data_IF_112294766047
#
_entry.id   IF_112294766047
#
_cell.length_a   1.000
_cell.length_b   1.000
_cell.length_c   1.000
_cell.angle_alpha   90.00
_cell.angle_beta   90.00
_cell.angle_gamma   90.00
#
_symmetry.space_group_name_H-M   'P 1'
#
loop_
_entity.id
_entity.type
_entity.pdbx_description
1 polymer ?
#
# COMPACT_ATOMS: atom_id res chain seq x y z
N UNK A 1 -7.99 -13.63 20.27
CA UNK A 1 -8.69 -13.53 19.50
C UNK A 1 -7.48 -13.63 18.01
N UNK A 2 -8.33 -13.68 17.25
CA UNK A 2 -7.81 -14.49 16.01
C UNK A 2 -7.57 -13.22 14.91
N UNK A 3 -5.91 -13.30 14.61
CA UNK A 3 -5.81 -12.33 13.47
C UNK A 3 -5.59 -13.31 12.03
N UNK A 4 -5.92 -12.44 10.98
CA UNK A 4 -5.11 -12.83 10.25
C UNK A 4 -3.89 -12.42 9.26
N UNK A 5 -3.20 -13.15 8.31
CA UNK A 5 -1.98 -12.56 7.70
C UNK A 5 -2.76 -12.01 6.36
N UNK A 6 -2.45 -11.51 5.98
CA UNK A 6 -2.86 -10.85 4.42
C UNK A 6 -1.76 -9.76 4.08
N UNK A 7 -1.11 -10.14 2.69
CA UNK A 7 0.03 -9.50 1.90
C UNK A 7 -0.80 -8.82 1.10
N UNK A 8 -0.48 -7.68 1.14
CA UNK A 8 -1.49 -6.59 -0.08
C UNK A 8 0.27 -6.18 -0.60
N UNK A 9 -0.29 -5.78 -2.15
CA UNK A 9 0.79 -5.62 -3.23
C UNK A 9 0.20 -4.10 -3.94
N UNK A 10 1.07 -3.44 -4.39
CA UNK A 10 0.92 -2.35 -5.37
C UNK A 10 2.39 -2.06 -6.13
N UNK A 11 1.58 -1.48 -7.21
CA UNK A 11 2.96 -0.72 -8.07
C UNK A 11 2.89 0.70 -7.70
N UNK A 12 3.83 0.88 -7.15
CA UNK A 12 4.16 2.03 -7.22
C UNK A 12 5.46 3.00 -8.28
N UNK A 13 4.75 4.28 -8.51
CA UNK A 13 5.21 5.28 -9.34
C UNK A 13 5.31 6.21 -8.96
N UNK A 14 6.52 7.32 -9.01
CA UNK A 14 6.71 8.98 -8.49
C UNK A 14 7.06 8.84 -9.80
N UNK A 15 6.40 10.08 -10.84
CA UNK A 15 7.48 11.07 -11.68
C UNK A 15 8.07 12.51 -10.53
N UNK A 16 8.84 13.04 -10.91
CA UNK A 16 9.56 14.28 -10.90
C UNK A 16 10.31 14.47 -11.92
N UNK A 17 10.76 15.55 -11.88
CA UNK A 17 11.70 16.50 -13.06
C UNK A 17 12.99 17.38 -12.52
N UNK A 18 13.10 17.59 -10.90
CA UNK A 18 14.33 18.09 -11.10
C UNK A 18 14.56 18.04 -9.29
N UNK A 19 15.45 18.69 -8.90
CA UNK A 19 15.85 18.57 -7.74
C UNK A 19 16.19 17.29 -6.66
N UNK A 20 15.81 17.44 -5.30
CA UNK A 20 16.19 16.34 -4.52
C UNK A 20 15.06 15.36 -4.85
N UNK A 21 15.49 13.88 -4.48
CA UNK A 21 14.39 12.55 -5.01
C UNK A 21 13.06 13.08 -3.60
N UNK A 22 12.30 12.58 -4.38
CA UNK A 22 10.72 12.94 -3.64
C UNK A 22 10.83 11.87 -2.79
N UNK A 23 10.52 12.01 -1.63
CA UNK A 23 10.01 11.05 -0.65
C UNK A 23 8.44 10.53 -0.30
N UNK A 24 7.73 10.10 0.02
CA UNK A 24 6.68 9.20 -0.09
C UNK A 24 6.07 8.91 1.22
N UNK A 25 5.21 8.60 1.76
CA UNK A 25 4.49 7.42 2.93
C UNK A 25 3.62 6.84 2.57
N UNK A 26 3.61 5.75 3.10
CA UNK A 26 2.29 4.70 2.46
C UNK A 26 1.73 4.28 4.75
N UNK A 27 0.42 5.01 4.44
CA UNK A 27 0.16 4.37 5.60
C UNK A 27 -1.09 3.39 5.63
N UNK A 28 -1.04 2.41 6.68
CA UNK A 28 -2.23 1.12 6.96
C UNK A 28 -3.03 2.05 8.16
N UNK A 29 -4.17 2.34 7.80
CA UNK A 29 -5.29 3.01 8.61
C UNK A 29 -4.69 3.92 10.01
N UNK A 30 -4.13 4.94 8.85
CA UNK A 30 -3.28 5.98 9.37
C UNK A 30 -1.92 5.89 10.60
N UNK A 31 -1.79 4.51 10.39
CA UNK A 31 -0.62 4.63 11.11
C UNK A 31 0.81 4.21 10.00
N UNK A 32 1.48 4.80 10.11
CA UNK A 32 2.67 4.92 8.90
C UNK A 32 3.47 3.57 8.98
N UNK A 33 3.26 2.60 7.92
CA UNK A 33 4.05 1.93 7.65
C UNK A 33 5.53 2.36 6.93
N UNK A 34 5.76 2.90 5.95
CA UNK A 34 6.79 3.08 5.28
C UNK A 34 6.90 4.24 4.79
N UNK A 35 8.32 5.19 5.15
CA UNK A 35 8.75 6.53 4.49
C UNK A 35 10.21 5.97 3.59
N UNK A 36 9.74 6.89 1.85
CA UNK A 36 10.88 5.91 1.39
C UNK A 36 11.36 7.17 0.10
N UNK A 37 12.50 7.05 0.59
CA UNK A 37 13.03 8.35 -1.26
C UNK A 37 12.80 7.52 -2.24
N UNK A 38 12.16 8.67 -3.45
CA UNK A 38 12.36 7.45 -5.02
C UNK A 38 13.74 8.02 -5.47
N UNK A 39 14.41 7.35 -6.17
CA UNK A 39 15.30 7.36 -6.46
C UNK A 39 15.36 6.88 -7.54
N UNK A 40 14.52 6.18 -8.05
CA UNK A 40 14.40 5.63 -9.51
C UNK A 40 13.37 6.93 -11.08
N UNK A 41 14.06 6.68 -12.16
CA UNK A 41 13.36 7.31 -12.76
C UNK A 41 12.97 6.20 -13.97
N UNK A 42 11.67 6.78 -14.49
CA UNK A 42 11.12 5.41 -15.30
C UNK A 42 10.93 4.06 -14.98
N UNK A 43 11.00 3.99 -13.73
CA UNK A 43 10.83 2.20 -13.03
C UNK A 43 9.33 2.95 -12.39
N UNK A 44 9.05 1.95 -11.60
CA UNK A 44 7.97 1.63 -10.64
C UNK A 44 8.60 0.55 -9.61
N UNK A 45 8.38 0.74 -8.52
CA UNK A 45 8.34 -0.32 -7.20
C UNK A 45 7.33 -1.21 -7.17
N UNK A 46 7.64 -2.59 -7.36
CA UNK A 46 6.22 -3.27 -6.89
C UNK A 46 6.66 -3.82 -4.82
N UNK A 47 5.52 -3.03 -4.30
CA UNK A 47 5.24 -2.34 -2.65
C UNK A 47 4.70 -3.69 -2.38
N UNK A 48 5.06 -4.58 -1.26
CA UNK A 48 4.44 -5.49 -0.73
C UNK A 48 4.53 -4.70 1.30
N UNK A 49 3.07 -4.97 1.40
CA UNK A 49 2.48 -4.39 1.97
C UNK A 49 1.81 -5.32 2.97
N UNK A 50 2.33 -6.15 4.31
CA UNK A 50 1.80 -6.95 5.29
C UNK A 50 0.49 -6.40 6.28
N UNK A 51 -0.09 -6.91 6.21
CA UNK A 51 -1.18 -6.30 7.14
C UNK A 51 -1.20 -7.90 8.00
N UNK A 52 -1.22 -7.77 9.56
CA UNK A 52 -1.77 -8.50 10.12
C UNK A 52 -2.66 -8.54 11.57
N UNK A 53 -3.65 -8.81 11.26
CA UNK A 53 -5.21 -8.17 12.03
C UNK A 53 -6.40 -8.89 11.45
N UNK A 54 -7.51 -9.11 12.41
CA UNK A 54 -8.49 -9.38 12.70
C UNK A 54 -9.62 -9.18 11.49
N UNK A 55 -10.92 -9.70 11.03
CA UNK A 55 -11.05 -9.31 10.22
C UNK A 55 -11.86 -7.80 10.39
N UNK A 56 -12.56 -7.36 9.53
CA UNK A 56 -12.63 -5.81 8.94
C UNK A 56 -12.10 -4.90 8.14
N UNK A 57 -12.24 -3.74 8.10
CA UNK A 57 -11.91 -2.59 7.45
C UNK A 57 -10.74 -2.05 7.64
N UNK A 58 -10.02 -1.58 6.48
CA UNK A 58 -8.43 -1.05 6.77
C UNK A 58 -8.37 -0.31 5.48
N UNK A 59 -7.24 0.79 5.51
CA UNK A 59 -7.57 1.45 4.46
C UNK A 59 -5.89 1.68 4.11
N UNK A 60 -5.60 1.38 2.66
CA UNK A 60 -3.74 2.13 2.51
C UNK A 60 -4.14 3.25 2.05
N UNK A 61 -2.90 4.52 2.74
CA UNK A 61 -2.97 5.26 2.02
C UNK A 61 -1.87 5.93 1.90
N UNK A 62 -1.77 6.49 -0.05
CA UNK A 62 0.24 7.10 0.13
C UNK A 62 -0.10 8.53 0.10
N UNK A 63 1.17 9.29 0.42
CA UNK A 63 1.13 10.49 0.58
C UNK A 63 2.64 10.78 -0.06
N UNK A 64 3.07 12.07 -0.77
CA UNK A 64 4.04 12.78 -0.78
C UNK A 64 4.06 13.92 0.13
N UNK A 65 5.45 13.56 0.55
CA UNK A 65 5.84 14.53 2.19
C UNK A 65 5.98 15.86 0.71
N UNK A 66 6.80 16.28 -0.01
CA UNK A 66 6.59 17.47 -0.57
C UNK A 66 6.01 17.76 -2.16
N UNK A 67 4.94 17.65 -1.98
CA UNK A 67 4.17 17.29 -3.36
C UNK A 67 4.24 18.07 -4.67
N UNK A 68 5.03 19.67 -4.33
CA UNK A 68 4.93 20.73 -5.13
C UNK A 68 5.86 19.87 -6.71
N UNK A 69 6.70 19.35 -6.54
CA UNK A 69 8.01 18.49 -7.33
C UNK A 69 7.30 17.53 -8.08
N UNK A 70 6.30 16.77 -7.23
CA UNK A 70 6.69 15.12 -8.00
C UNK A 70 4.97 14.74 -7.72
N UNK A 71 4.54 13.61 -8.70
CA UNK A 71 3.02 12.74 -8.72
C UNK A 71 3.64 11.39 -8.49
N UNK A 72 2.84 11.18 -7.43
CA UNK A 72 3.01 9.36 -7.33
C UNK A 72 1.53 9.12 -7.65
N UNK A 73 1.65 7.50 -8.34
CA UNK A 73 0.73 7.08 -8.74
C UNK A 73 0.79 5.75 -8.31
N UNK A 74 -0.31 5.14 -7.82
CA UNK A 74 -0.22 3.74 -7.23
C UNK A 74 -1.15 2.70 -8.47
N UNK A 75 -1.11 1.91 -8.56
CA UNK A 75 -1.49 1.01 -9.78
C UNK A 75 -2.02 -0.22 -9.38
N UNK A 76 -2.65 -1.15 -9.34
CA UNK A 76 -2.46 -2.66 -9.27
C UNK A 76 -2.93 -3.17 -8.00
N UNK A 77 -3.54 -2.02 -6.84
CA UNK A 77 -3.71 -2.51 -5.92
C UNK A 77 -4.58 -3.98 -6.02
N UNK A 78 -3.87 -5.14 -5.01
CA UNK A 78 -4.29 -6.55 -4.78
C UNK A 78 -3.65 -6.68 -3.99
N UNK A 79 -4.29 -8.20 -3.67
CA UNK A 79 -3.96 -9.09 -2.52
C UNK A 79 -3.58 -10.52 -3.12
N UNK A 80 -2.29 -10.43 -2.33
CA UNK A 80 -0.97 -11.45 -3.20
C UNK A 80 -1.41 -12.96 -2.06
N UNK A 81 -2.23 -12.44 -0.48
CA UNK A 81 -1.90 -13.73 0.35
C UNK A 81 -2.94 -13.45 1.24
N UNK A 82 -3.69 -14.14 1.65
CA UNK A 82 -5.10 -14.09 2.86
C UNK A 82 -6.01 -13.63 2.37
N UNK A 83 -7.01 -13.86 3.49
CA UNK A 83 -8.68 -13.65 3.39
C UNK A 83 -9.10 -12.39 3.45
N UNK A 84 -8.99 -11.55 2.04
CA UNK A 84 -8.96 -10.56 1.98
C UNK A 84 -9.55 -9.82 0.04
N UNK A 85 -10.14 -8.70 0.48
CA UNK A 85 -10.99 -8.41 -0.88
C UNK A 85 -9.74 -6.68 -0.77
N UNK A 86 -9.95 -6.07 -2.03
CA UNK A 86 -8.68 -5.01 -1.99
C UNK A 86 -9.49 -4.11 -3.29
N UNK A 87 -9.64 -2.72 -2.83
CA UNK A 87 -10.08 -1.91 -3.94
C UNK A 87 -9.08 -0.80 -4.71
N UNK A 88 -9.57 -0.36 -5.38
CA UNK A 88 -8.65 0.36 -6.76
C UNK A 88 -8.01 1.86 -5.42
N UNK A 89 -8.91 2.01 -4.48
CA UNK A 89 -8.92 3.57 -3.77
C UNK A 89 -8.34 3.08 -2.52
N UNK A 90 -7.56 1.49 -2.60
CA UNK A 90 -6.99 1.30 -0.97
C UNK A 90 -7.58 0.69 0.40
N UNK A 91 -9.00 1.04 -0.04
CA UNK A 91 -9.86 -0.17 0.74
C UNK A 91 -9.98 -1.24 1.03
N UNK A 92 -9.16 -2.08 1.85
CA UNK A 92 -8.73 -3.77 2.15
C UNK A 92 -9.97 -3.84 3.10
N UNK A 93 -10.76 -5.50 2.75
CA UNK A 93 -11.66 -5.79 3.92
C UNK A 93 -10.88 -7.21 3.99
N UNK A 94 -10.73 -7.45 5.37
CA UNK A 94 -10.41 -8.85 5.92
C UNK A 94 -11.71 -9.65 5.92
N UNK A 95 -11.98 -11.28 5.33
CA UNK A 95 -13.02 -11.66 6.37
C UNK A 95 -12.53 -12.71 6.99
N UNK A 96 -13.27 -13.47 7.76
CA UNK A 96 -13.06 -14.68 8.34
C UNK A 96 -13.25 -15.80 6.91
N UNK A 97 -11.75 -16.55 7.21
CA UNK A 97 -12.16 -17.65 5.48
C UNK A 97 -13.20 -19.16 6.38
N UNK A 98 -13.74 -18.91 5.32
CA UNK A 98 -14.57 -20.40 5.76
C UNK A 98 -13.56 -21.80 5.79
N UNK A 99 -13.95 -22.46 6.71
CA UNK A 99 -13.34 -23.75 7.08
C UNK A 99 -14.20 -25.07 6.76
N UNK A 100 -13.66 -25.54 5.67
CA UNK A 100 -14.66 -26.95 5.59
C UNK A 100 -13.93 -27.78 6.52
N UNK A 101 -14.46 -28.80 7.48
CA UNK A 101 -14.19 -29.16 7.90
C UNK A 101 -14.32 -30.56 7.20
#
# INVERSE_FOLDING_TARGET
MQTEFVMAVCDVYVKWKQGDPPRYRCYVNDELFTERSWIWREQYLEEYIPIQAGPGHYTIRYELVEPEHARIKVHNLRVDTGPAIIDREGRVQIYTPERTE
#
